data_IF_012971361044
#
_entry.id   IF_012971361044
#
_cell.length_a   1.000
_cell.length_b   1.000
_cell.length_c   1.000
_cell.angle_alpha   90.00
_cell.angle_beta   90.00
_cell.angle_gamma   90.00
#
_symmetry.space_group_name_H-M   'P 1'
#
loop_
_entity.id
_entity.type
_entity.pdbx_description
1 polymer ?
#
# COMPACT_ATOMS: atom_id res chain seq x y z
N UNK A 1 -0.73 -10.98 -7.50
CA UNK A 1 0.12 -12.14 -6.49
C UNK A 1 -1.01 -13.68 -6.66
N UNK A 2 0.18 -14.65 -6.46
CA UNK A 2 -1.15 -15.82 -6.26
C UNK A 2 -1.11 -16.43 -4.77
N UNK A 3 -2.01 -16.53 -4.30
CA UNK A 3 -2.10 -17.01 -2.77
C UNK A 3 -2.45 -18.13 -2.33
N UNK A 4 -1.69 -19.25 -2.19
CA UNK A 4 -2.00 -20.59 -1.35
C UNK A 4 -3.50 -20.44 -0.33
N UNK A 5 -3.58 -19.73 0.26
CA UNK A 5 -4.87 -19.03 1.24
C UNK A 5 -4.95 -17.95 1.00
N UNK A 6 -5.80 -17.83 1.60
CA UNK A 6 -6.59 -16.53 1.82
C UNK A 6 -5.83 -15.76 3.20
N UNK A 7 -5.34 -16.04 4.17
CA UNK A 7 -4.79 -16.05 5.21
C UNK A 7 -3.21 -16.11 5.15
N UNK A 8 -2.38 -16.15 3.87
CA UNK A 8 -1.07 -15.98 3.87
C UNK A 8 -1.00 -14.67 4.06
N UNK A 9 0.31 -14.47 4.99
CA UNK A 9 0.97 -13.08 5.30
C UNK A 9 1.38 -12.32 3.76
N UNK A 10 1.13 -11.12 3.67
CA UNK A 10 1.85 -10.38 2.15
C UNK A 10 2.56 -9.49 3.02
N UNK A 11 3.76 -9.07 2.75
CA UNK A 11 5.00 -7.85 2.94
C UNK A 11 4.58 -7.34 1.95
N UNK A 12 4.79 -5.85 2.15
CA UNK A 12 4.35 -4.52 1.37
C UNK A 12 6.00 -3.81 1.38
N UNK A 13 6.58 -3.23 0.69
CA UNK A 13 7.70 -2.74 1.32
C UNK A 13 7.58 -1.70 -0.08
N UNK A 14 7.56 -0.33 0.17
CA UNK A 14 7.25 1.16 -0.29
C UNK A 14 8.93 1.87 -0.46
N UNK A 15 8.62 2.38 -1.23
CA UNK A 15 9.79 3.48 -1.29
C UNK A 15 9.56 4.53 -2.15
N UNK A 16 9.16 5.65 -1.42
CA UNK A 16 8.59 6.93 -2.01
C UNK A 16 9.63 8.16 -2.37
N UNK A 17 9.64 8.78 -3.55
CA UNK A 17 10.11 9.81 -3.95
C UNK A 17 9.14 10.63 -4.39
N UNK A 18 9.37 11.95 -3.64
CA UNK A 18 8.65 13.04 -3.79
C UNK A 18 9.52 14.11 -4.41
N UNK A 19 8.66 14.79 -5.00
CA UNK A 19 9.35 16.51 -5.84
C UNK A 19 9.50 17.80 -4.83
N UNK A 20 8.52 17.09 -3.22
CA UNK A 20 8.95 18.03 -2.50
C UNK A 20 8.57 17.42 -0.76
N UNK A 21 8.33 17.97 -0.50
CA UNK A 21 7.60 17.36 1.65
C UNK A 21 6.69 16.65 1.44
N UNK A 22 7.11 15.48 1.73
CA UNK A 22 5.98 13.93 2.04
C UNK A 22 4.57 14.30 3.16
N UNK A 23 3.65 13.75 3.17
CA UNK A 23 2.66 14.19 4.13
C UNK A 23 2.44 13.12 4.48
N UNK A 24 1.74 11.96 4.03
CA UNK A 24 1.70 10.85 4.34
C UNK A 24 1.70 9.44 3.27
N UNK A 25 1.31 8.22 3.48
CA UNK A 25 1.50 7.85 2.78
C UNK A 25 0.20 6.86 3.49
N UNK A 26 -0.60 5.85 2.69
CA UNK A 26 -1.73 4.71 2.89
C UNK A 26 -1.64 3.60 1.84
N UNK A 27 -1.35 2.70 2.75
CA UNK A 27 -1.87 1.33 1.98
C UNK A 27 -3.31 1.33 2.07
N UNK A 28 -3.70 1.08 0.49
CA UNK A 28 -5.56 0.74 0.29
C UNK A 28 -5.69 -0.57 -0.11
N UNK A 29 -6.34 -1.18 0.27
CA UNK A 29 -7.13 -2.57 -0.16
C UNK A 29 -8.28 -2.97 -0.32
N UNK A 30 -8.78 -2.67 -1.36
CA UNK A 30 -10.34 -2.72 -1.64
C UNK A 30 -10.64 -1.26 -1.21
N UNK A 31 -10.08 -0.10 -2.16
CA UNK A 31 -10.65 0.77 -1.31
C UNK A 31 -11.01 1.50 -0.35
N UNK A 32 -10.14 0.75 1.16
CA UNK A 32 -10.12 0.45 2.28
C UNK A 32 -9.06 0.91 2.91
N UNK A 33 -8.60 2.07 3.97
CA UNK A 33 -7.40 2.14 4.53
C UNK A 33 -6.90 1.37 5.41
N UNK A 34 -6.15 0.06 4.82
CA UNK A 34 -5.60 -0.58 5.57
C UNK A 34 -4.56 -0.10 6.93
N UNK A 35 -3.75 0.84 6.30
CA UNK A 35 -3.17 1.27 6.78
C UNK A 35 -2.63 2.79 6.70
N UNK A 36 -2.08 3.78 7.21
CA UNK A 36 -1.68 5.14 7.31
C UNK A 36 -0.57 5.56 7.79
N UNK A 37 0.48 5.92 7.39
CA UNK A 37 1.81 6.39 8.16
C UNK A 37 1.88 7.90 7.60
N UNK A 38 2.24 8.49 8.73
CA UNK A 38 3.13 9.97 8.54
C UNK A 38 4.34 9.69 8.11
N UNK A 39 4.77 10.93 7.44
CA UNK A 39 5.74 10.74 6.50
C UNK A 39 6.71 12.13 6.70
N UNK A 40 7.87 12.19 6.56
CA UNK A 40 8.85 13.75 6.48
C UNK A 40 10.04 13.36 5.26
N UNK A 41 10.33 14.52 5.29
CA UNK A 41 11.38 14.75 4.33
C UNK A 41 10.74 14.38 2.62
N UNK A 42 11.70 14.38 1.60
CA UNK A 42 11.17 14.24 0.46
C UNK A 42 11.59 12.64 -0.14
N UNK A 43 12.09 11.75 0.67
CA UNK A 43 12.20 10.59 0.23
C UNK A 43 11.73 9.64 1.79
N UNK A 44 10.99 8.54 1.44
CA UNK A 44 10.74 7.84 2.57
C UNK A 44 11.12 6.37 2.15
N UNK A 45 11.05 5.02 3.05
CA UNK A 45 10.76 3.88 2.88
C UNK A 45 9.97 3.26 4.23
N UNK A 46 9.15 2.38 4.18
CA UNK A 46 8.12 1.76 4.73
C UNK A 46 8.01 0.52 4.29
N UNK A 47 7.69 -0.35 5.32
CA UNK A 47 7.16 -1.47 5.62
C UNK A 47 6.29 -1.67 5.95
N UNK A 48 5.45 -2.82 5.40
CA UNK A 48 3.92 -3.26 6.38
C UNK A 48 3.78 -4.66 5.98
N UNK A 49 3.38 -5.54 6.88
CA UNK A 49 2.97 -7.00 6.84
C UNK A 49 1.38 -7.00 7.17
N UNK A 50 0.54 -7.51 5.95
CA UNK A 50 -0.77 -7.70 5.88
C UNK A 50 -1.25 -8.88 6.18
N UNK A 51 -1.79 -8.78 7.38
CA UNK A 51 -2.09 -10.40 8.16
C UNK A 51 -3.50 -10.70 8.16
N UNK A 52 -4.57 -9.27 7.25
CA UNK A 52 -5.64 -9.60 7.10
C UNK A 52 -6.38 -10.27 5.63
N UNK A 53 -7.35 -11.00 6.01
CA UNK A 53 -7.55 -11.80 4.62
C UNK A 53 -7.95 -11.53 3.38
N UNK A 54 -7.07 -11.93 2.23
CA UNK A 54 -7.54 -11.61 0.81
C UNK A 54 -8.71 -12.22 0.42
N UNK A 55 -9.16 -11.85 -0.50
CA UNK A 55 -10.07 -12.64 -1.38
C UNK A 55 -9.45 -12.84 -3.04
N UNK A 56 -10.16 -13.36 -3.33
CA UNK A 56 -9.82 -13.48 -5.32
C UNK A 56 -10.60 -12.31 -5.63
N UNK A 57 -9.50 -12.08 -6.62
CA UNK A 57 -9.56 -10.27 -7.52
C UNK A 57 -9.42 -9.19 -6.26
N UNK A 58 -9.28 -9.65 -5.17
CA UNK A 58 -9.10 -8.07 -4.40
C UNK A 58 -7.55 -7.58 -4.88
N UNK A 59 -7.46 -6.52 -4.18
CA UNK A 59 -6.35 -5.61 -4.28
C UNK A 59 -5.90 -4.56 -3.60
N UNK A 60 -4.58 -3.94 -3.70
CA UNK A 60 -3.56 -3.59 -2.46
C UNK A 60 -3.06 -2.64 -3.70
N UNK A 61 -3.06 -1.12 -3.21
CA UNK A 61 -2.13 -0.24 -4.11
C UNK A 61 -1.56 0.74 -2.76
N UNK A 62 -0.57 1.87 -3.34
CA UNK A 62 0.05 2.90 -2.19
C UNK A 62 -0.30 4.11 -2.41
N UNK A 63 -1.20 4.77 -1.71
CA UNK A 63 -1.28 6.21 -2.40
C UNK A 63 -0.55 7.29 -0.91
N UNK A 64 0.27 8.02 -1.71
CA UNK A 64 1.13 9.09 -1.06
C UNK A 64 0.67 10.44 -1.49
N UNK A 65 0.67 11.08 -0.48
CA UNK A 65 -0.20 13.02 -0.26
C UNK A 65 1.18 13.86 -0.02
N UNK A 66 1.35 14.94 -0.25
CA UNK A 66 2.59 15.94 0.01
C UNK A 66 1.86 16.28 0.57
N UNK A 67 2.51 17.59 1.40
CA UNK A 67 1.97 18.42 2.05
C UNK A 67 1.50 19.56 1.88
N UNK A 68 1.47 20.14 0.57
CA UNK A 68 1.09 20.62 -0.34
C UNK A 68 -0.59 20.37 -0.66
N UNK A 69 -0.51 18.94 -1.19
CA UNK A 69 -1.94 17.95 -1.04
C UNK A 69 -1.82 17.41 -2.32
N UNK A 70 -0.76 17.18 -3.36
CA UNK A 70 -0.53 17.24 -4.19
C UNK A 70 -0.08 15.46 -4.23
N UNK A 71 -1.07 14.14 -5.28
CA UNK A 71 -0.91 12.95 -4.78
C UNK A 71 -0.47 12.15 -5.90
N UNK A 72 0.13 10.88 -5.21
CA UNK A 72 0.70 10.21 -5.94
C UNK A 72 -0.13 8.75 -5.91
N UNK A 73 -0.26 7.57 -6.67
CA UNK A 73 -0.43 6.34 -6.58
C UNK A 73 0.19 4.97 -7.21
N UNK A 74 0.07 3.72 -6.16
CA UNK A 74 0.67 2.93 -7.58
C UNK A 74 0.12 2.38 -8.21
N UNK A 75 0.35 1.37 -8.83
CA UNK A 75 -0.59 0.55 -9.65
C UNK A 75 -1.02 -0.57 -8.62
N UNK A 76 -2.23 -0.66 -9.22
CA UNK A 76 -2.68 -2.11 -8.10
C UNK A 76 -2.30 -3.31 -8.53
N UNK A 77 -1.82 -3.67 -7.03
CA UNK A 77 -1.26 -5.36 -7.07
C UNK A 77 -2.81 -6.10 -6.77
N UNK A 78 -2.90 -7.31 -7.45
CA UNK A 78 -4.41 -8.14 -7.34
C UNK A 78 -4.14 -9.36 -6.94
N UNK A 79 -4.41 -9.85 -5.97
CA UNK A 79 -4.69 -11.12 -5.43
C UNK A 79 -5.62 -12.05 -6.28
N UNK A 80 -5.10 -13.19 -6.38
CA UNK A 80 -5.54 -14.33 -6.90
C UNK A 80 -5.39 -15.76 -5.72
N UNK A 81 -6.15 -15.95 -5.33
CA UNK A 81 -6.30 -16.81 -4.32
C UNK A 81 -7.02 -18.14 -4.68
N UNK A 82 -6.09 -19.31 -4.02
CA UNK A 82 -6.27 -21.06 -4.77
C UNK A 82 -6.97 -21.57 -3.64
N UNK A 83 -8.37 -21.93 -4.26
CA UNK A 83 -9.60 -22.75 -3.16
C UNK A 83 -8.75 -24.22 -2.95
#
# INVERSE_FOLDING_TARGET
>A
TLLESPSQPRRIRVHVIGTDELDYLRIVKNNETLVRHELSGDEAFFEYTDTSPARDGGFTYVRVVQKDGNTAWSSPVWARVQE
#
